data_IF_844698551203
#
_entry.id   IF_844698551203
#
_cell.length_a   1.000
_cell.length_b   1.000
_cell.length_c   1.000
_cell.angle_alpha   90.00
_cell.angle_beta   90.00
_cell.angle_gamma   90.00
#
_symmetry.space_group_name_H-M   'P 1'
#
loop_
_entity.id
_entity.type
_entity.pdbx_description
1 polymer ?
#
# COMPACT_ATOMS: atom_id res chain seq x y z
N UNK A 1 21.36 -26.27 -23.90
CA UNK A 1 20.45 -25.84 -23.15
C UNK A 1 20.77 -25.49 -21.29
N UNK A 2 21.27 -24.34 -20.72
CA UNK A 2 21.36 -24.27 -19.23
C UNK A 2 20.74 -25.50 -18.74
N UNK A 3 21.65 -26.16 -17.72
CA UNK A 3 20.38 -27.02 -16.91
C UNK A 3 19.62 -25.68 -15.37
N UNK A 4 18.50 -25.62 -15.70
CA UNK A 4 17.80 -24.82 -14.84
C UNK A 4 17.28 -24.68 -13.45
N UNK A 5 17.49 -26.57 -13.45
CA UNK A 5 17.88 -27.12 -11.90
C UNK A 5 18.60 -26.59 -11.04
N UNK A 6 20.01 -26.78 -12.07
CA UNK A 6 21.14 -26.53 -11.22
C UNK A 6 21.84 -24.55 -10.95
N UNK A 7 20.65 -23.47 -12.29
CA UNK A 7 20.67 -22.64 -12.37
C UNK A 7 19.64 -22.30 -10.93
N UNK A 8 18.73 -22.75 -10.49
CA UNK A 8 18.32 -22.60 -9.79
C UNK A 8 18.67 -22.83 -7.77
N UNK A 9 19.17 -23.78 -8.10
CA UNK A 9 19.58 -24.34 -7.00
C UNK A 9 20.74 -23.35 -6.39
N UNK A 10 21.79 -22.82 -7.36
CA UNK A 10 22.32 -21.85 -7.26
C UNK A 10 22.04 -20.63 -7.22
N UNK A 11 21.56 -19.93 -7.57
CA UNK A 11 20.30 -18.97 -6.87
C UNK A 11 19.47 -18.56 -6.08
N UNK A 12 18.75 -20.31 -5.08
CA UNK A 12 18.06 -20.06 -4.08
C UNK A 12 18.44 -19.39 -2.71
N UNK A 13 20.37 -19.25 -2.70
CA UNK A 13 20.91 -19.04 -1.53
C UNK A 13 20.36 -17.94 -1.04
N UNK A 14 20.22 -17.64 0.05
CA UNK A 14 20.31 -16.05 0.77
C UNK A 14 20.86 -14.65 0.36
N UNK A 15 22.25 -14.79 -0.48
CA UNK A 15 23.43 -14.04 -1.29
C UNK A 15 23.59 -14.05 -2.43
N UNK A 16 22.96 -15.26 -3.24
CA UNK A 16 23.38 -15.41 -4.21
C UNK A 16 23.21 -14.80 -5.25
N UNK A 17 23.98 -14.37 -6.41
CA UNK A 17 23.99 -12.97 -7.50
C UNK A 17 23.56 -13.68 -8.43
N UNK A 18 22.82 -13.07 -9.27
CA UNK A 18 22.35 -13.72 -10.93
C UNK A 18 22.43 -12.41 -11.76
N UNK A 19 22.46 -12.79 -12.61
CA UNK A 19 22.08 -11.77 -14.07
C UNK A 19 20.50 -11.39 -13.54
N UNK A 20 19.89 -9.91 -14.54
CA UNK A 20 18.56 -9.82 -14.67
C UNK A 20 17.70 -11.25 -15.45
N UNK A 21 18.42 -11.55 -16.23
CA UNK A 21 18.60 -12.62 -17.42
C UNK A 21 18.34 -13.62 -16.71
N UNK A 22 19.23 -14.18 -15.98
CA UNK A 22 18.88 -15.33 -15.29
C UNK A 22 17.64 -15.77 -13.94
N UNK A 23 17.75 -14.38 -13.53
CA UNK A 23 16.55 -14.40 -12.75
C UNK A 23 15.20 -14.02 -13.37
N UNK A 24 15.30 -13.80 -14.17
CA UNK A 24 14.19 -14.09 -15.77
C UNK A 24 13.37 -15.33 -15.88
N UNK A 25 14.53 -15.86 -16.32
CA UNK A 25 14.45 -17.07 -16.45
C UNK A 25 13.72 -17.97 -15.07
N UNK A 26 13.93 -18.03 -14.26
CA UNK A 26 13.38 -18.54 -13.13
C UNK A 26 12.28 -17.98 -12.91
N UNK A 27 12.07 -16.47 -12.72
CA UNK A 27 10.63 -16.22 -12.70
C UNK A 27 9.58 -16.53 -13.44
N UNK A 28 10.05 -16.72 -15.47
CA UNK A 28 8.79 -17.24 -16.03
C UNK A 28 8.48 -18.61 -15.51
N UNK A 29 9.32 -19.51 -15.66
CA UNK A 29 9.24 -20.79 -14.81
C UNK A 29 8.58 -21.61 -13.94
N UNK A 30 8.98 -20.37 -13.05
CA UNK A 30 8.29 -20.61 -11.40
C UNK A 30 6.64 -20.32 -11.41
N UNK A 31 6.50 -18.85 -12.41
CA UNK A 31 5.49 -18.37 -13.02
C UNK A 31 4.55 -19.41 -13.77
N UNK A 32 5.01 -19.79 -14.71
CA UNK A 32 4.22 -21.22 -15.40
C UNK A 32 3.84 -22.23 -14.73
N UNK A 33 4.67 -22.61 -13.66
CA UNK A 33 4.28 -23.71 -13.03
C UNK A 33 3.26 -23.86 -11.64
N UNK A 34 3.04 -22.23 -11.32
CA UNK A 34 2.18 -22.18 -10.91
C UNK A 34 0.70 -22.25 -11.25
N UNK A 35 1.09 -21.64 -12.01
CA UNK A 35 -0.72 -21.38 -13.50
C UNK A 35 -0.81 -23.27 -14.22
N UNK A 36 -0.24 -24.09 -14.49
CA UNK A 36 0.38 -25.11 -14.93
C UNK A 36 -0.91 -26.08 -14.05
N UNK A 37 -1.49 -25.98 -12.52
CA UNK A 37 -2.13 -26.97 -11.98
C UNK A 37 -0.92 -27.90 -10.55
N UNK A 38 -1.79 -27.96 -9.98
CA UNK A 38 -0.99 -28.63 -8.37
C UNK A 38 -1.94 -28.91 -7.35
N UNK A 39 -1.24 -29.11 -6.06
CA UNK A 39 -2.12 -28.92 -5.21
C UNK A 39 -2.06 -27.34 -4.67
N UNK A 40 -2.78 -26.57 -4.04
CA UNK A 40 -3.05 -25.43 -3.18
C UNK A 40 -1.69 -24.76 -2.72
N UNK A 41 -1.08 -26.08 -1.77
CA UNK A 41 0.51 -25.64 -1.38
C UNK A 41 1.11 -25.92 -2.21
N UNK A 42 1.99 -26.23 -3.60
CA UNK A 42 2.74 -26.49 -4.48
C UNK A 42 2.28 -25.28 -5.57
N UNK A 43 1.63 -24.60 -5.31
CA UNK A 43 0.73 -23.32 -6.16
C UNK A 43 1.46 -22.09 -5.26
N UNK A 44 1.45 -22.46 -4.01
CA UNK A 44 1.93 -21.18 -3.29
C UNK A 44 3.20 -21.01 -3.37
N UNK A 45 3.81 -22.49 -3.29
CA UNK A 45 5.61 -22.46 -3.30
C UNK A 45 6.11 -22.16 -4.67
N UNK A 46 4.88 -22.26 -5.71
CA UNK A 46 5.98 -21.44 -7.00
C UNK A 46 5.35 -19.77 -7.26
N UNK A 47 4.25 -19.94 -6.47
CA UNK A 47 4.09 -18.11 -7.06
C UNK A 47 5.35 -17.08 -5.87
N UNK A 48 5.51 -18.28 -4.31
CA UNK A 48 6.49 -17.46 -3.56
C UNK A 48 7.76 -17.63 -4.44
N UNK A 49 8.03 -18.63 -5.00
CA UNK A 49 9.83 -18.61 -5.95
C UNK A 49 9.86 -17.77 -6.63
N UNK A 50 8.76 -17.40 -8.01
CA UNK A 50 8.20 -16.44 -9.31
C UNK A 50 9.03 -15.33 -8.35
N UNK A 51 7.73 -14.78 -6.84
CA UNK A 51 7.85 -13.69 -6.83
C UNK A 51 9.59 -13.23 -5.88
N UNK A 52 10.18 -13.97 -4.93
CA UNK A 52 11.35 -14.38 -4.77
C UNK A 52 12.43 -13.70 -5.91
N UNK A 53 12.68 -14.56 -6.79
CA UNK A 53 12.96 -13.86 -7.84
C UNK A 53 12.72 -13.53 -8.36
N UNK A 54 12.08 -12.36 -8.86
CA UNK A 54 11.52 -10.99 -9.38
C UNK A 54 12.35 -9.94 -8.10
N UNK A 55 11.90 -10.14 -7.15
CA UNK A 55 12.48 -9.09 -6.39
C UNK A 55 14.21 -9.06 -6.25
N UNK A 56 14.38 -9.93 -6.51
CA UNK A 56 16.33 -10.81 -6.97
C UNK A 56 16.44 -10.06 -7.94
N UNK A 57 15.72 -10.22 -9.20
CA UNK A 57 15.88 -9.69 -10.81
C UNK A 57 16.03 -8.47 -10.81
N UNK A 58 14.88 -7.86 -10.23
CA UNK A 58 15.06 -6.01 -9.62
C UNK A 58 16.14 -5.62 -8.96
N UNK A 59 17.12 -6.26 -7.95
CA UNK A 59 17.73 -5.82 -7.02
C UNK A 59 19.14 -6.31 -7.79
N UNK A 60 19.46 -6.85 -8.75
CA UNK A 60 20.15 -7.28 -9.38
C UNK A 60 20.25 -6.31 -11.05
N UNK A 61 19.47 -5.22 -11.58
CA UNK A 61 19.57 -4.33 -12.22
C UNK A 61 18.93 -4.55 -13.31
N UNK A 62 17.44 -5.30 -13.19
CA UNK A 62 16.64 -5.30 -14.22
C UNK A 62 15.53 -3.64 -14.15
N UNK A 63 15.48 -3.21 -15.57
CA UNK A 63 14.69 -2.13 -15.94
C UNK A 63 13.83 -2.30 -17.10
N UNK A 64 13.73 -3.20 -17.74
CA UNK A 64 12.54 -3.30 -19.08
C UNK A 64 11.19 -3.11 -18.18
N UNK A 65 10.46 -2.85 -18.49
CA UNK A 65 9.32 -2.14 -18.15
C UNK A 65 8.29 -3.12 -18.44
N UNK A 66 8.42 -3.89 -19.40
CA UNK A 66 7.20 -4.83 -19.88
C UNK A 66 8.31 -6.63 -18.71
N UNK A 67 9.08 -6.34 -18.47
CA UNK A 67 9.60 -7.62 -17.22
C UNK A 67 8.73 -6.60 -15.81
N UNK A 68 9.41 -5.21 -15.25
CA UNK A 68 8.86 -4.92 -14.81
C UNK A 68 7.41 -4.86 -14.14
N UNK A 69 6.12 -4.88 -15.35
CA UNK A 69 5.13 -5.11 -14.84
C UNK A 69 4.69 -6.90 -14.99
N UNK A 70 5.43 -7.55 -15.00
CA UNK A 70 5.33 -8.75 -14.88
C UNK A 70 5.67 -8.77 -13.22
N UNK A 71 6.47 -8.79 -13.07
CA UNK A 71 7.00 -8.95 -11.78
C UNK A 71 6.01 -8.35 -10.37
N UNK A 72 5.44 -7.29 -10.90
CA UNK A 72 4.37 -6.40 -10.02
C UNK A 72 3.00 -7.22 -10.34
N UNK A 73 2.78 -7.61 -11.22
CA UNK A 73 1.62 -8.72 -11.34
C UNK A 73 1.98 -10.42 -10.42
N UNK A 74 3.12 -10.79 -10.36
CA UNK A 74 3.60 -11.56 -9.67
C UNK A 74 4.13 -11.62 -7.91
N UNK A 75 4.06 -10.37 -7.80
CA UNK A 75 4.02 -9.85 -6.33
C UNK A 75 2.55 -10.18 -5.54
N UNK A 76 1.58 -9.24 -6.41
CA UNK A 76 0.08 -9.10 -6.03
C UNK A 76 -0.52 -10.22 -5.95
N UNK A 77 -0.32 -11.47 -6.73
CA UNK A 77 -0.82 -12.55 -6.72
C UNK A 77 -0.54 -13.50 -5.19
N UNK A 78 1.09 -12.93 -5.33
CA UNK A 78 1.15 -14.05 -4.14
C UNK A 78 0.96 -13.14 -2.71
N UNK A 79 0.74 -11.96 -2.72
CA UNK A 79 0.41 -11.20 -1.87
C UNK A 79 -1.11 -11.84 -1.45
N UNK A 80 -1.57 -12.18 -2.51
CA UNK A 80 -3.23 -12.65 -2.39
C UNK A 80 -3.17 -13.80 -1.57
N UNK A 81 -2.40 -14.66 -2.17
CA UNK A 81 -2.28 -15.97 -1.75
C UNK A 81 -1.67 -15.86 -0.17
N UNK A 82 -1.40 -14.96 0.36
CA UNK A 82 -0.56 -14.94 1.52
C UNK A 82 1.08 -15.80 1.78
N UNK A 83 1.69 -15.62 0.43
CA UNK A 83 3.17 -16.45 0.18
C UNK A 83 4.08 -15.39 1.06
N UNK A 84 4.01 -13.85 1.10
CA UNK A 84 5.31 -13.65 1.86
C UNK A 84 4.63 -12.26 2.12
N UNK A 85 4.97 -11.97 3.59
CA UNK A 85 4.31 -10.10 3.78
C UNK A 85 5.36 -9.02 3.30
N UNK A 86 6.34 -8.83 3.66
CA UNK A 86 7.32 -7.89 4.28
C UNK A 86 8.67 -7.68 3.03
N UNK A 87 9.02 -8.18 3.00
CA UNK A 87 10.41 -7.99 1.55
C UNK A 87 9.88 -7.91 -0.09
N UNK A 88 8.57 -8.62 -0.06
CA UNK A 88 8.07 -8.30 -1.60
C UNK A 88 7.48 -6.77 -1.55
N UNK A 89 6.55 -6.04 -0.69
CA UNK A 89 6.06 -4.54 -0.99
C UNK A 89 7.27 -3.10 -0.35
N UNK A 90 8.46 -3.71 0.23
CA UNK A 90 9.67 -2.43 -0.22
C UNK A 90 9.75 -2.56 -1.50
N UNK A 91 10.07 -3.77 -2.06
CA UNK A 91 10.23 -4.27 -3.55
C UNK A 91 9.18 -3.51 -4.49
N UNK A 92 7.89 -3.73 -4.36
CA UNK A 92 7.23 -3.37 -5.09
C UNK A 92 6.95 -2.04 -5.46
N UNK A 93 6.95 -1.49 -4.29
CA UNK A 93 7.02 -0.01 -4.40
C UNK A 93 7.81 0.99 -5.22
N UNK A 94 9.37 0.59 -5.05
CA UNK A 94 10.32 0.71 -5.92
C UNK A 94 10.15 0.51 -7.45
N UNK A 95 9.63 -0.62 -7.72
CA UNK A 95 8.91 -1.39 -9.11
C UNK A 95 8.38 -0.25 -9.65
N UNK A 96 7.23 0.11 -8.88
CA UNK A 96 6.42 0.75 -9.04
C UNK A 96 6.64 2.42 -9.32
N UNK A 97 7.93 2.73 -8.73
CA UNK A 97 8.26 4.32 -8.81
C UNK A 97 9.64 3.95 -9.98
N UNK A 98 9.75 3.11 -10.99
CA UNK A 98 11.12 3.33 -11.73
C UNK A 98 9.91 2.62 -12.94
N UNK A 99 8.86 2.19 -13.15
CA UNK A 99 7.52 2.26 -13.72
C UNK A 99 7.27 3.62 -14.34
N UNK A 100 6.84 4.58 -13.54
CA UNK A 100 6.60 5.64 -13.44
C UNK A 100 7.35 6.69 -13.94
N UNK A 101 8.48 6.41 -13.89
CA UNK A 101 10.28 7.47 -13.99
C UNK A 101 10.11 7.28 -16.08
N UNK A 102 10.00 5.95 -16.26
CA UNK A 102 9.96 5.21 -17.34
C UNK A 102 8.80 5.57 -18.12
N UNK A 103 7.77 5.91 -17.86
CA UNK A 103 6.85 6.32 -18.48
C UNK A 103 6.10 7.74 -18.29
N UNK A 104 7.61 8.98 -17.67
CA UNK A 104 7.33 10.11 -17.94
C UNK A 104 6.12 10.80 -17.06
N UNK A 105 6.10 9.89 -16.12
CA UNK A 105 4.87 10.40 -15.19
C UNK A 105 5.39 10.86 -13.84
N UNK A 106 5.42 12.58 -13.42
CA UNK A 106 5.65 13.74 -13.24
C UNK A 106 5.59 13.38 -11.68
N UNK A 107 6.52 13.84 -11.02
CA UNK A 107 5.77 13.57 -9.20
C UNK A 107 4.68 14.59 -9.32
N UNK A 108 4.01 14.49 -8.47
CA UNK A 108 2.03 14.82 -8.32
C UNK A 108 2.46 16.05 -7.96
N UNK A 109 1.89 17.47 -8.31
CA UNK A 109 1.71 18.51 -7.55
C UNK A 109 1.29 18.36 -6.50
N UNK A 110 2.04 19.11 -5.30
CA UNK A 110 1.32 18.92 -3.61
C UNK A 110 0.57 20.68 -3.96
N UNK A 111 -0.57 20.81 -3.68
CA UNK A 111 -1.54 21.88 -3.53
C UNK A 111 -1.39 22.62 -2.18
N UNK A 112 -1.84 21.56 -1.44
CA UNK A 112 -1.67 21.66 0.16
C UNK A 112 -0.96 20.61 1.05
N UNK A 113 -0.11 21.46 1.82
CA UNK A 113 0.48 20.09 2.72
C UNK A 113 0.45 20.13 3.94
N UNK A 114 0.17 19.32 5.22
CA UNK A 114 0.19 19.94 7.11
C UNK A 114 1.08 18.30 7.50
N UNK A 115 1.47 18.60 8.42
CA UNK A 115 2.62 17.53 8.86
C UNK A 115 2.42 18.04 10.22
N UNK A 116 1.80 16.72 11.21
CA UNK A 116 2.40 16.52 12.39
C UNK A 116 2.03 15.59 13.41
N UNK A 117 2.91 15.28 15.15
CA UNK A 117 2.80 13.86 15.41
C UNK A 117 1.70 14.12 16.14
N UNK A 118 1.40 12.79 15.60
CA UNK A 118 -0.01 12.22 16.34
C UNK A 118 -0.17 11.21 17.71
N UNK A 119 -0.74 11.66 18.55
CA UNK A 119 -0.68 10.07 19.48
C UNK A 119 -1.82 9.70 19.62
N UNK A 120 -1.64 8.13 19.73
CA UNK A 120 -2.79 7.24 19.94
C UNK A 120 -2.70 6.49 20.88
N UNK A 121 -3.46 6.49 22.20
CA UNK A 121 -3.56 5.34 23.38
C UNK A 121 -4.77 4.07 22.74
N UNK A 122 -4.90 3.61 21.52
CA UNK A 122 -5.68 2.95 21.07
C UNK A 122 -5.29 1.76 19.92
N UNK A 123 -4.05 2.51 19.65
CA UNK A 123 -3.07 1.74 18.15
C UNK A 123 -4.05 2.07 16.90
N UNK A 124 -4.63 2.85 16.92
CA UNK A 124 -5.79 3.39 16.05
C UNK A 124 -5.65 5.03 15.73
N UNK A 125 -5.43 5.52 14.18
CA UNK A 125 -6.36 6.84 13.60
C UNK A 125 -7.38 6.91 12.55
N UNK A 126 -8.33 7.32 12.95
CA UNK A 126 -8.94 7.90 11.90
C UNK A 126 -8.97 9.07 11.07
N UNK A 127 -8.88 9.11 9.75
CA UNK A 127 -9.26 9.59 8.67
C UNK A 127 -10.32 10.47 8.19
N UNK A 128 -11.13 11.47 8.20
CA UNK A 128 -12.45 11.51 7.86
C UNK A 128 -12.47 13.22 7.98
N UNK A 129 -13.68 13.42 7.07
CA UNK A 129 -14.27 14.60 7.23
C UNK A 129 -14.87 15.32 8.63
N UNK A 130 -14.78 16.35 8.97
CA UNK A 130 -14.60 16.62 10.37
C UNK A 130 -16.18 16.07 10.70
N UNK A 131 -17.19 16.84 10.27
CA UNK A 131 -18.62 16.06 10.69
C UNK A 131 -18.69 14.60 10.89
N UNK A 132 -18.12 13.64 10.07
CA UNK A 132 -18.12 12.19 9.87
C UNK A 132 -17.13 11.81 11.09
N UNK A 133 -15.78 12.48 11.19
CA UNK A 133 -14.93 12.57 12.44
C UNK A 133 -15.79 12.31 13.35
N UNK A 134 -16.57 13.03 14.11
CA UNK A 134 -16.65 13.34 15.61
C UNK A 134 -17.83 12.25 15.51
N UNK A 135 -19.11 12.13 14.57
CA UNK A 135 -20.16 11.68 14.49
C UNK A 135 -19.43 9.69 14.71
N UNK A 136 -18.49 9.42 13.88
CA UNK A 136 -17.93 8.09 14.35
C UNK A 136 -17.07 7.95 15.65
N UNK A 137 -15.95 8.95 15.85
CA UNK A 137 -15.55 8.73 16.86
C UNK A 137 -16.37 8.76 18.41
N UNK A 138 -17.41 8.71 18.46
CA UNK A 138 -18.53 8.97 19.37
C UNK A 138 -19.43 7.28 18.99
N UNK A 139 -19.27 6.85 18.16
CA UNK A 139 -19.74 5.69 18.34
C UNK A 139 -19.18 4.74 17.96
N UNK A 140 -18.74 3.65 19.59
CA UNK A 140 -17.79 2.65 19.16
C UNK A 140 -18.00 1.55 18.28
N UNK A 141 -19.23 1.20 17.80
CA UNK A 141 -19.91 0.40 16.68
C UNK A 141 -19.38 0.83 15.46
N UNK A 142 -18.34 1.66 15.44
CA UNK A 142 -17.70 1.96 13.52
C UNK A 142 -16.49 1.92 13.85
N UNK A 143 -15.85 1.54 14.93
CA UNK A 143 -14.08 1.45 15.21
C UNK A 143 -13.82 0.45 15.56
N UNK A 144 -14.82 -0.19 16.78
CA UNK A 144 -14.29 -1.47 17.68
C UNK A 144 -13.97 -2.17 17.07
N UNK A 145 -14.55 -2.67 15.70
CA UNK A 145 -14.53 -4.19 15.54
C UNK A 145 -14.38 -3.54 13.64
N UNK A 146 -13.87 -5.08 13.42
CA UNK A 146 -13.63 -5.10 12.05
C UNK A 146 -14.64 -4.97 10.79
N UNK A 147 -15.94 -5.18 11.17
CA UNK A 147 -17.54 -4.82 10.52
C UNK A 147 -17.58 -3.61 10.65
N UNK A 148 -17.81 -3.12 11.52
CA UNK A 148 -17.86 -1.68 11.53
C UNK A 148 -16.70 -0.64 11.20
N UNK A 149 -15.28 -0.82 10.85
CA UNK A 149 -14.59 -0.46 10.21
C UNK A 149 -14.91 -0.50 9.04
N UNK A 150 -14.87 -1.75 8.42
CA UNK A 150 -14.88 -2.32 6.84
C UNK A 150 -16.42 -1.17 6.55
N UNK A 151 -17.89 -1.13 7.61
CA UNK A 151 -18.61 -0.82 6.74
C UNK A 151 -18.74 0.76 6.89
N UNK A 152 -17.84 1.28 7.44
CA UNK A 152 -17.25 2.82 7.05
C UNK A 152 -16.47 3.63 6.37
N UNK A 153 -15.57 2.48 5.84
CA UNK A 153 -14.71 2.77 5.13
C UNK A 153 -15.43 2.66 3.42
N UNK A 154 -16.40 1.57 3.31
CA UNK A 154 -17.31 1.28 2.33
C UNK A 154 -18.18 2.30 2.25
N UNK A 155 -18.50 2.91 3.01
CA UNK A 155 -19.46 4.06 3.25
C UNK A 155 -18.82 5.76 2.95
N UNK A 156 -17.39 5.02 2.70
CA UNK A 156 -16.81 6.19 2.20
C UNK A 156 -16.85 7.50 3.20
N UNK A 157 -16.91 7.03 4.31
CA UNK A 157 -16.92 8.05 5.68
C UNK A 157 -15.87 8.31 6.27
N UNK A 158 -14.47 7.48 6.66
CA UNK A 158 -13.21 7.33 7.21
C UNK A 158 -12.33 6.28 6.70
N UNK A 159 -11.68 6.57 7.38
CA UNK A 159 -10.28 5.64 6.68
C UNK A 159 -9.58 5.05 7.97
N UNK A 160 -9.35 4.01 8.33
CA UNK A 160 -8.46 3.53 9.88
C UNK A 160 -6.77 3.06 9.52
N UNK A 161 -6.23 4.18 10.14
CA UNK A 161 -4.82 3.59 10.18
C UNK A 161 -4.12 2.49 11.35
N UNK A 162 -4.41 1.30 11.66
CA UNK A 162 -3.72 0.37 12.89
C UNK A 162 -2.30 0.74 12.46
N UNK A 163 -1.79 1.00 14.02
CA UNK A 163 -0.14 0.93 14.25
C UNK A 163 0.14 0.07 15.06
N UNK A 164 -0.87 -0.66 15.51
CA UNK A 164 -0.22 -2.14 16.65
C UNK A 164 0.75 -1.87 17.66
N UNK A 165 0.52 -0.72 18.29
CA UNK A 165 0.89 -0.19 19.38
C UNK A 165 0.33 1.41 19.46
N UNK A 166 0.22 1.32 20.65
CA UNK A 166 0.51 3.47 21.33
C UNK A 166 1.40 3.50 20.94
N UNK A 167 1.46 5.09 21.19
CA UNK A 167 2.39 5.72 20.15
C UNK A 167 2.07 7.49 19.86
N UNK A 168 3.33 7.56 19.12
CA UNK A 168 3.44 8.85 18.64
C UNK A 168 3.79 8.72 16.96
N UNK A 169 3.49 8.71 16.26
CA UNK A 169 3.21 8.89 15.12
C UNK A 169 3.60 10.22 13.99
N UNK A 170 4.42 10.49 13.18
CA UNK A 170 4.60 11.63 12.76
C UNK A 170 3.45 11.43 11.17
N UNK A 171 2.41 11.97 10.89
CA UNK A 171 1.34 12.30 9.99
C UNK A 171 1.90 13.15 9.33
N UNK A 172 2.07 13.08 7.81
CA UNK A 172 2.37 14.19 6.61
C UNK A 172 0.55 14.21 5.90
N UNK A 173 -0.17 14.81 5.70
CA UNK A 173 -1.47 14.92 4.26
C UNK A 173 -1.09 15.80 3.86
N UNK A 174 -1.39 15.16 2.37
CA UNK A 174 -1.18 15.80 1.60
C UNK A 174 -2.30 15.55 0.11
N UNK A 175 -2.79 17.38 -0.32
CA UNK A 175 -3.59 17.21 -1.39
C UNK A 175 -2.85 17.12 -2.76
N UNK A 176 -3.10 16.99 -3.91
CA UNK A 176 -2.86 16.57 -5.31
C UNK A 176 -3.20 17.12 -6.02
N UNK A 177 -2.68 18.13 -7.35
CA UNK A 177 -3.75 18.39 -8.44
C UNK A 177 -4.71 16.93 -9.49
N UNK A 178 -3.95 16.38 -9.34
CA UNK A 178 -4.07 15.11 -10.48
C UNK A 178 -4.57 13.79 -9.28
N UNK A 179 -4.99 12.97 -9.91
CA UNK A 179 -5.65 11.90 -9.88
C UNK A 179 -4.34 10.79 -9.43
N UNK A 180 -3.19 11.10 -9.05
CA UNK A 180 -2.01 10.56 -8.51
C UNK A 180 -1.78 10.47 -7.48
N UNK A 181 -1.75 9.37 -7.08
CA UNK A 181 -1.72 9.58 -5.28
C UNK A 181 -0.28 9.14 -4.76
N UNK A 182 0.59 9.42 -5.48
CA UNK A 182 2.01 9.14 -5.75
C UNK A 182 2.95 9.69 -4.58
N UNK A 183 3.90 8.88 -3.93
CA UNK A 183 5.18 9.37 -3.13
C UNK A 183 6.07 10.05 -4.43
N UNK A 184 6.85 10.95 -3.29
CA UNK A 184 8.06 11.21 -3.56
C UNK A 184 8.87 10.12 -4.12
N UNK A 185 10.00 10.06 -5.17
CA UNK A 185 10.55 9.00 -5.78
C UNK A 185 11.72 9.02 -4.57
N UNK A 186 12.02 9.69 -3.83
CA UNK A 186 12.80 9.41 -2.16
C UNK A 186 12.09 8.69 -1.64
N UNK A 187 11.05 9.19 -1.30
CA UNK A 187 9.92 8.51 -0.24
C UNK A 187 9.81 6.79 -0.39
N UNK A 188 9.78 6.16 -1.76
CA UNK A 188 9.75 4.77 -1.75
C UNK A 188 10.71 4.44 -1.43
N UNK A 189 11.98 4.64 -1.23
CA UNK A 189 13.34 3.39 -0.33
C UNK A 189 13.24 3.47 0.80
N UNK A 190 12.28 4.09 1.75
CA UNK A 190 11.83 4.18 2.89
C UNK A 190 9.42 3.54 2.85
N UNK A 191 9.33 3.42 1.92
CA UNK A 191 8.55 2.46 1.74
C UNK A 191 7.89 1.09 2.79
N UNK A 192 7.39 1.14 3.44
CA UNK A 192 7.18 -0.49 4.11
C UNK A 192 6.14 -0.76 3.77
N UNK A 193 4.70 -0.27 3.81
CA UNK A 193 3.38 -0.70 3.54
C UNK A 193 2.91 0.85 2.95
N UNK A 194 1.77 0.06 2.29
CA UNK A 194 0.63 0.97 1.47
C UNK A 194 -0.91 0.75 1.17
N UNK A 195 -1.45 1.54 1.46
CA UNK A 195 -2.98 0.54 1.29
C UNK A 195 -3.48 0.88 -0.37
N UNK A 196 -4.83 0.53 -0.76
CA UNK A 196 -5.28 0.62 -2.13
C UNK A 196 -5.90 1.93 -1.63
N UNK A 197 -5.99 2.88 -2.48
CA UNK A 197 -7.01 3.97 -2.97
C UNK A 197 -8.16 3.37 -2.40
N UNK A 198 -8.75 4.62 -1.61
CA UNK A 198 -10.25 4.46 -1.22
C UNK A 198 -11.14 5.35 -1.94
N UNK A 199 -12.39 5.71 -1.53
CA UNK A 199 -12.74 6.76 -1.58
C UNK A 199 -13.44 7.45 -0.03
N UNK A 200 -12.89 8.98 0.04
CA UNK A 200 -13.73 9.67 1.36
C UNK A 200 -14.13 10.61 0.65
N UNK A 201 -15.41 11.41 1.37
CA UNK A 201 -16.39 12.28 1.25
C UNK A 201 -15.90 13.72 2.15
N UNK A 202 -15.67 14.65 1.55
CA UNK A 202 -15.34 15.72 2.29
C UNK A 202 -16.06 16.78 2.22
N UNK A 203 -17.24 16.46 2.76
CA UNK A 203 -18.91 17.28 2.70
C UNK A 203 -18.40 19.01 3.16
N UNK A 204 -17.51 18.95 3.97
CA UNK A 204 -17.26 20.15 4.94
C UNK A 204 -16.02 20.91 4.46
N UNK A 205 -15.42 20.03 3.87
CA UNK A 205 -13.89 20.57 3.03
C UNK A 205 -12.44 20.63 4.30
N UNK A 206 -12.74 19.73 5.33
CA UNK A 206 -11.91 19.85 6.10
C UNK A 206 -11.34 18.32 6.76
N UNK A 207 -10.56 17.95 6.10
CA UNK A 207 -9.75 16.67 6.29
C UNK A 207 -9.16 16.28 7.96
N UNK A 208 -9.68 15.67 8.60
CA UNK A 208 -9.13 15.49 10.09
C UNK A 208 -8.85 14.18 10.46
N UNK A 209 -6.86 14.24 10.65
CA UNK A 209 -6.64 13.08 11.22
C UNK A 209 -6.55 13.17 12.63
N UNK A 210 -6.85 11.68 13.12
CA UNK A 210 -6.31 11.98 14.45
C UNK A 210 -7.03 10.58 15.42
N UNK A 211 -6.44 10.25 16.62
CA UNK A 211 -7.36 9.19 17.41
C UNK A 211 -8.58 9.14 17.57
N UNK A 212 -9.64 7.81 17.46
CA UNK A 212 -11.26 8.14 17.84
C UNK A 212 -11.34 9.01 19.43
N UNK A 213 -11.67 9.89 19.48
CA UNK A 213 -12.70 10.46 21.01
C UNK A 213 -11.15 11.44 20.99
N UNK A 214 -10.24 11.93 19.96
CA UNK A 214 -9.16 13.14 19.85
C UNK A 214 -9.49 14.50 20.02
N UNK A 215 -9.20 15.52 20.93
CA UNK A 215 -10.00 16.73 20.76
C UNK A 215 -9.07 17.30 18.89
N UNK A 216 -10.03 18.40 18.87
CA UNK A 216 -9.33 19.02 17.62
C UNK A 216 -8.32 19.14 17.58
N UNK A 217 -7.13 20.00 19.16
CA UNK A 217 -6.06 20.55 19.04
C UNK A 217 -4.94 19.08 18.95
N UNK A 218 -5.56 18.26 19.47
CA UNK A 218 -4.80 16.92 19.04
C UNK A 218 -4.82 16.55 17.78
N UNK A 219 -5.90 16.81 17.08
CA UNK A 219 -6.15 16.48 15.38
C UNK A 219 -4.94 16.79 14.59
N UNK A 220 -4.50 16.59 13.56
CA UNK A 220 -4.23 17.05 12.16
C UNK A 220 -5.41 17.37 11.38
N UNK A 221 -5.27 18.87 10.96
CA UNK A 221 -6.71 19.34 10.35
C UNK A 221 -5.79 19.87 8.66
N UNK A 222 -6.37 19.34 7.68
CA UNK A 222 -6.04 19.88 6.24
C UNK A 222 -7.75 20.77 5.47
N UNK A 223 -7.65 21.98 5.52
CA UNK A 223 -8.98 22.37 4.76
C UNK A 223 -8.62 22.32 3.21
N UNK A 224 -9.45 22.13 2.43
CA UNK A 224 -9.35 21.54 1.09
C UNK A 224 -11.02 22.00 0.54
N UNK A 225 -11.05 22.11 -0.72
CA UNK A 225 -12.38 22.34 -1.37
C UNK A 225 -13.18 20.88 -1.18
N UNK A 226 -14.75 21.45 -0.57
CA UNK A 226 -15.54 20.36 -0.53
C UNK A 226 -15.81 19.64 -1.94
N UNK A 227 -16.07 17.84 -1.65
CA UNK A 227 -16.52 16.87 -2.13
C UNK A 227 -15.55 15.62 -2.01
N UNK A 228 -15.61 14.76 -3.07
CA UNK A 228 -14.37 13.61 -2.92
C UNK A 228 -14.11 13.14 -3.34
N UNK A 229 -12.96 12.52 -2.68
CA UNK A 229 -11.82 12.06 -2.90
C UNK A 229 -10.62 10.76 -3.00
N UNK A 230 -9.87 10.48 -3.79
CA UNK A 230 -9.45 8.88 -4.04
C UNK A 230 -7.80 9.30 -2.72
N UNK A 231 -7.91 8.70 -1.77
CA UNK A 231 -7.18 9.00 -0.43
C UNK A 231 -6.06 7.45 -0.68
N UNK A 232 -5.03 7.80 -0.06
CA UNK A 232 -3.97 6.31 -0.01
C UNK A 232 -3.08 6.80 1.11
N UNK A 233 -3.08 6.04 1.37
CA UNK A 233 -2.20 5.71 2.66
C UNK A 233 -0.79 4.43 2.80
N UNK A 234 0.45 5.44 3.18
CA UNK A 234 1.88 5.42 3.02
C UNK A 234 2.54 5.11 4.43
N UNK A 235 3.03 4.21 4.99
CA UNK A 235 3.71 3.88 6.13
C UNK A 235 5.20 4.08 5.82
N UNK A 236 6.24 4.71 6.23
CA UNK A 236 7.29 5.42 6.08
C UNK A 236 8.04 4.68 7.09
N UNK A 237 9.34 4.65 6.89
CA UNK A 237 10.35 3.83 7.71
C UNK A 237 10.12 3.33 9.38
N UNK A 238 9.42 2.01 8.67
CA UNK A 238 8.87 1.18 9.84
C UNK A 238 7.90 1.81 10.67
N UNK A 239 6.96 2.31 10.26
CA UNK A 239 5.88 3.62 10.69
C UNK A 239 6.24 4.63 11.03
N UNK A 240 7.40 4.70 11.62
CA UNK A 240 7.80 6.69 12.15
C UNK A 240 7.06 7.44 11.31
N UNK A 241 6.85 7.31 10.30
CA UNK A 241 6.32 8.08 9.13
C UNK A 241 4.76 7.90 8.58
N UNK A 242 3.95 8.27 8.54
CA UNK A 242 3.01 7.84 7.91
C UNK A 242 2.43 8.83 6.47
N UNK A 243 2.35 8.99 5.62
CA UNK A 243 1.48 9.75 4.99
C UNK A 243 0.31 9.70 4.11
N UNK A 244 -0.27 10.28 4.44
CA UNK A 244 -1.81 10.00 3.58
C UNK A 244 -1.78 11.43 2.33
N UNK A 245 -2.07 10.84 1.21
CA UNK A 245 -2.07 11.54 -0.09
C UNK A 245 -3.60 11.30 -1.12
N UNK A 246 -3.77 12.71 -0.78
CA UNK A 246 -5.41 12.68 -1.53
C UNK A 246 -5.62 13.53 -2.55
N UNK A 247 -6.21 13.08 -3.52
CA UNK A 247 -6.81 13.80 -4.83
C UNK A 247 -7.95 13.93 -5.32
N UNK A 248 -8.45 15.25 -4.92
CA UNK A 248 -10.13 14.93 -5.47
C UNK A 248 -10.29 14.60 -6.60
N UNK A 249 -11.54 13.59 -6.83
CA UNK A 249 -12.26 13.07 -8.02
C UNK A 249 -13.45 13.43 -8.38
N UNK A 250 -14.19 12.93 -9.61
CA UNK A 250 -15.24 13.15 -9.77
C UNK A 250 -16.38 12.22 -9.69
N UNK A 251 -17.45 11.92 -8.76
CA UNK A 251 -17.96 10.48 -8.90
C UNK A 251 -18.39 9.38 -9.78
N UNK A 252 -18.49 10.38 -10.86
CA UNK A 252 -18.65 9.45 -12.49
C UNK A 252 -17.02 8.53 -13.03
N UNK A 253 -16.47 8.94 -12.71
CA UNK A 253 -14.65 8.51 -12.82
C UNK A 253 -14.75 7.71 -11.52
N UNK A 254 -14.98 7.62 -10.36
CA UNK A 254 -14.58 7.09 -9.30
C UNK A 254 -15.27 5.50 -9.44
N UNK A 255 -16.73 5.68 -9.83
CA UNK A 255 -17.11 4.16 -10.07
C UNK A 255 -16.66 3.51 -11.10
N UNK A 256 -15.92 3.69 -12.16
CA UNK A 256 -15.46 2.90 -13.12
C UNK A 256 -14.46 2.52 -12.80
N UNK A 257 -13.60 2.93 -11.97
CA UNK A 257 -11.96 2.44 -11.61
C UNK A 257 -12.09 1.71 -9.97
N UNK A 258 -13.33 1.73 -9.46
CA UNK A 258 -13.02 0.21 -8.65
C UNK A 258 -12.98 -0.69 -9.17
N UNK A 259 -11.60 -1.53 -8.34
CA UNK A 259 -11.81 -2.85 -9.05
C UNK A 259 -13.26 -3.79 -8.36
N UNK A 260 -13.26 -4.87 -9.36
CA UNK A 260 -14.75 -5.77 -8.49
C UNK A 260 -13.96 -6.80 -8.02
N UNK A 261 -12.67 -6.93 -7.29
CA UNK A 261 -12.32 -7.21 -5.81
C UNK A 261 -12.45 -6.62 -4.69
N UNK A 262 -13.31 -7.48 -4.14
CA UNK A 262 -13.06 -6.51 -2.77
C UNK A 262 -12.04 -6.07 -2.89
N UNK A 263 -12.09 -4.23 -1.72
CA UNK A 263 -11.28 -3.58 -1.44
C UNK A 263 -10.28 -4.62 -0.80
N UNK A 264 -9.04 -4.84 -0.67
CA UNK A 264 -7.59 -5.57 -0.33
C UNK A 264 -7.57 -4.32 1.36
N UNK A 265 -8.58 -3.29 1.95
CA UNK A 265 -8.02 -3.07 3.19
C UNK A 265 -6.97 -2.86 3.64
N UNK A 266 -6.11 -2.20 3.67
CA UNK A 266 -4.35 -2.25 4.67
C UNK A 266 -4.54 -3.46 5.12
N UNK A 267 -4.08 -4.48 4.94
CA UNK A 267 -2.97 -5.48 6.04
C UNK A 267 -2.75 -4.83 6.69
N UNK A 268 -2.77 -4.37 7.65
CA UNK A 268 -1.51 -3.93 9.01
C UNK A 268 -0.85 -5.18 8.68
N UNK A 269 0.72 -4.09 8.43
CA UNK A 269 1.70 -4.67 8.00
C UNK A 269 2.81 -4.66 9.25
N UNK A 270 2.49 -6.11 9.78
CA UNK A 270 3.35 -5.98 11.22
C UNK A 270 2.79 -5.98 12.34
N UNK A 271 1.56 -6.58 12.76
CA UNK A 271 1.34 -7.66 14.11
C UNK A 271 2.14 -8.43 14.05
N UNK A 272 3.44 -8.76 14.61
CA UNK A 272 4.40 -9.54 15.23
C UNK A 272 3.13 -10.58 16.00
N UNK A 273 2.37 -11.09 15.52
CA UNK A 273 2.10 -12.19 16.77
C UNK A 273 2.96 -12.65 16.74
N UNK A 274 4.02 -13.11 18.04
CA UNK A 274 4.35 -14.14 18.48
C UNK A 274 3.22 -15.20 19.15
N UNK A 275 3.26 -16.36 18.46
CA UNK A 275 2.93 -17.37 19.46
C UNK A 275 4.24 -17.99 19.62
#
# INVERSE_FOLDING_TARGET
MSDLDALERRLLAPKAKGTPDELWLLVTRRASLAEGGGDAKQVKQHLAMAALFAGRGFKAGERDTARLTTYLALFREAQAKQCFPLQLQATEARIINELRAAGGISEPEILTKKAKSVFTHVALYLVSDETSFDTISHDDSRWADDEGMRATVQAGLGLFIYTGADGTTRHEVRVVDRDDLALGSREYKNLTSSSAPVLLALPSGRLRLGQPLAKRDECLEVEVEAGVYRVALYNLSNGEKCVVIAARTNLESALNQLPESEPRYGQSIGGILNT
#
